data_IF_431254572422
#
_entry.id   IF_431254572422
#
_cell.length_a   1.000
_cell.length_b   1.000
_cell.length_c   1.000
_cell.angle_alpha   90.00
_cell.angle_beta   90.00
_cell.angle_gamma   90.00
#
_symmetry.space_group_name_H-M   'P 1'
#
loop_
_entity.id
_entity.type
_entity.pdbx_description
1 polymer ?
#
# COMPACT_ATOMS: atom_id res chain seq x y z
N UNK A 1 -23.80 38.88 2.06
CA UNK A 1 -23.85 38.00 2.99
C UNK A 1 -23.66 36.49 2.68
N UNK A 2 -22.20 36.21 2.72
CA UNK A 2 -21.92 34.71 2.25
C UNK A 2 -22.40 34.19 3.44
N UNK A 3 -23.34 33.01 3.25
CA UNK A 3 -24.14 32.14 4.07
C UNK A 3 -22.82 31.33 4.16
N UNK A 4 -22.31 30.83 5.28
CA UNK A 4 -21.52 29.98 5.83
C UNK A 4 -22.55 29.06 6.30
N UNK A 5 -22.61 27.62 5.10
CA UNK A 5 -23.43 26.48 5.32
C UNK A 5 -21.93 25.69 6.30
N UNK A 6 -22.12 26.25 7.51
CA UNK A 6 -21.82 24.52 8.34
C UNK A 6 -22.26 23.35 8.04
N UNK A 7 -22.05 22.76 7.05
CA UNK A 7 -22.85 21.51 6.86
C UNK A 7 -22.01 20.78 7.49
N UNK A 8 -22.43 19.97 8.76
CA UNK A 8 -21.88 18.84 9.46
C UNK A 8 -22.24 17.87 8.89
N UNK A 9 -20.69 17.25 8.33
CA UNK A 9 -20.65 16.45 7.51
C UNK A 9 -21.71 14.71 8.02
N UNK A 10 -22.08 14.46 7.27
CA UNK A 10 -22.99 13.54 7.49
C UNK A 10 -21.63 12.48 8.57
N UNK A 11 -22.11 11.45 9.54
CA UNK A 11 -21.33 10.47 9.96
C UNK A 11 -21.86 9.29 8.84
N UNK A 12 -20.45 8.50 8.33
CA UNK A 12 -20.75 7.10 7.04
C UNK A 12 -21.24 6.40 8.29
N UNK A 13 -21.35 6.04 9.81
CA UNK A 13 -22.30 5.58 10.55
C UNK A 13 -23.85 5.69 10.67
N UNK A 14 -24.04 6.94 9.66
CA UNK A 14 -25.79 7.30 9.77
C UNK A 14 -26.59 6.43 8.74
N UNK A 15 -25.70 6.15 7.85
CA UNK A 15 -25.80 5.52 6.70
C UNK A 15 -26.82 3.64 7.19
N UNK A 16 -28.04 3.62 6.60
CA UNK A 16 -28.16 2.12 6.75
C UNK A 16 -27.57 1.22 6.22
N UNK A 17 -26.98 1.62 5.37
CA UNK A 17 -26.14 0.46 4.44
C UNK A 17 -24.99 -0.12 5.59
N UNK A 18 -24.15 0.46 6.30
CA UNK A 18 -22.89 0.46 6.73
C UNK A 18 -22.98 -0.32 8.21
N UNK A 19 -24.55 -0.08 8.82
CA UNK A 19 -25.48 -1.00 9.63
C UNK A 19 -25.50 -2.42 8.96
N UNK A 20 -25.96 -1.96 7.63
CA UNK A 20 -26.64 -3.94 7.06
C UNK A 20 -25.29 -4.46 6.65
N UNK A 21 -24.11 -4.10 6.74
CA UNK A 21 -22.67 -5.01 6.62
C UNK A 21 -22.30 -4.70 7.16
N UNK A 22 -21.58 -4.74 8.77
CA UNK A 22 -20.82 -5.02 9.41
C UNK A 22 -19.40 -5.57 8.91
N UNK A 23 -19.60 -7.00 8.57
CA UNK A 23 -18.67 -7.50 7.83
C UNK A 23 -18.28 -6.89 6.73
N UNK A 24 -18.34 -6.06 5.98
CA UNK A 24 -17.83 -4.89 5.20
C UNK A 24 -17.66 -3.53 5.24
N UNK A 25 -17.89 -2.74 6.51
CA UNK A 25 -17.73 -1.75 7.21
C UNK A 25 -16.61 -2.33 8.86
N UNK A 26 -15.78 -2.38 8.92
CA UNK A 26 -15.31 -2.49 10.35
C UNK A 26 -14.26 -1.41 10.95
N UNK A 27 -14.59 -1.33 12.46
CA UNK A 27 -13.77 -0.08 12.81
C UNK A 27 -12.15 -0.52 12.52
N UNK A 28 -11.67 -1.23 13.03
CA UNK A 28 -10.45 -1.84 12.19
C UNK A 28 -10.55 -3.26 11.59
N UNK A 29 -9.43 -2.99 10.57
CA UNK A 29 -9.10 -4.39 9.30
C UNK A 29 -8.41 -5.66 10.47
N UNK A 30 -8.58 -6.95 10.15
CA UNK A 30 -8.09 -8.17 11.23
C UNK A 30 -6.94 -7.96 11.04
N UNK A 31 -6.44 -7.41 10.37
CA UNK A 31 -4.50 -7.75 9.89
C UNK A 31 -4.21 -7.86 8.31
N UNK A 32 -3.91 -9.13 8.42
CA UNK A 32 -3.54 -9.32 6.75
C UNK A 32 -4.68 -10.25 6.20
N UNK A 33 -4.36 -9.48 4.74
CA UNK A 33 -5.42 -10.51 3.85
C UNK A 33 -5.55 -11.97 4.33
N UNK A 34 -6.75 -12.45 4.39
CA UNK A 34 -6.75 -13.88 4.02
C UNK A 34 -6.55 -14.50 2.30
N UNK A 35 -6.05 -16.17 2.57
CA UNK A 35 -5.33 -16.54 1.81
C UNK A 35 -6.16 -16.66 0.41
N UNK A 36 -5.95 -16.19 -0.89
CA UNK A 36 -6.96 -16.36 -1.75
C UNK A 36 -5.98 -17.53 -3.08
N UNK A 37 -6.74 -18.10 -3.77
CA UNK A 37 -6.50 -19.03 -5.08
C UNK A 37 -5.55 -17.73 -6.15
N UNK A 38 -5.27 -16.89 -5.88
CA UNK A 38 -4.17 -16.44 -6.87
C UNK A 38 -3.04 -15.49 -6.20
N UNK A 39 -2.12 -15.83 -5.95
CA UNK A 39 -0.85 -14.98 -5.75
C UNK A 39 -0.28 -14.04 -6.14
N UNK A 40 0.24 -12.72 -5.59
CA UNK A 40 0.60 -11.66 -6.33
C UNK A 40 2.32 -11.38 -6.06
N UNK A 41 2.79 -11.86 -7.15
CA UNK A 41 4.04 -12.04 -7.54
C UNK A 41 4.82 -10.87 -8.33
N UNK A 42 5.94 -10.31 -8.10
CA UNK A 42 6.67 -9.38 -8.51
C UNK A 42 7.69 -10.15 -9.06
N UNK A 43 7.31 -9.61 -10.43
CA UNK A 43 8.52 -10.53 -11.60
C UNK A 43 9.33 -9.62 -11.67
N UNK A 44 10.41 -9.97 -11.91
CA UNK A 44 11.48 -9.60 -11.98
C UNK A 44 12.04 -10.11 -13.61
N UNK A 45 12.99 -8.87 -14.21
CA UNK A 45 13.84 -9.24 -15.60
C UNK A 45 14.25 -10.36 -14.99
N UNK A 46 14.50 -11.64 -16.13
CA UNK A 46 15.44 -12.66 -16.11
C UNK A 46 16.90 -12.23 -15.65
N UNK A 47 17.53 -12.96 -15.17
CA UNK A 47 19.30 -12.42 -14.43
C UNK A 47 19.65 -10.96 -13.63
N UNK A 48 18.41 -10.24 -13.22
CA UNK A 48 18.51 -9.44 -12.42
C UNK A 48 19.24 -9.56 -10.98
N UNK A 49 20.46 -9.09 -10.50
CA UNK A 49 20.38 -9.71 -9.25
C UNK A 49 20.06 -8.35 -7.79
N UNK A 50 20.07 -9.06 -6.58
CA UNK A 50 19.56 -8.31 -5.45
C UNK A 50 20.20 -7.20 -5.33
N UNK A 51 19.00 -5.98 -4.89
CA UNK A 51 19.66 -4.35 -5.43
C UNK A 51 19.67 -4.45 -3.72
N UNK A 52 21.07 -4.50 -2.85
CA UNK A 52 20.36 -3.03 -1.55
C UNK A 52 21.12 -2.13 -1.46
N UNK A 53 20.02 -1.23 -0.66
CA UNK A 53 20.99 0.06 -0.84
C UNK A 53 20.55 0.42 0.92
N UNK A 54 21.82 1.35 1.12
CA UNK A 54 22.12 1.77 2.84
C UNK A 54 20.86 2.56 3.19
N UNK A 55 20.09 2.82 4.40
CA UNK A 55 19.06 3.42 4.49
C UNK A 55 19.35 5.37 5.03
N UNK A 56 18.71 6.11 4.75
CA UNK A 56 19.20 7.53 4.67
C UNK A 56 19.31 7.62 6.13
N UNK A 57 20.16 9.04 6.23
CA UNK A 57 20.22 9.41 7.50
C UNK A 57 18.72 9.94 8.33
N UNK A 58 19.18 9.96 9.06
CA UNK A 58 17.85 10.10 9.97
C UNK A 58 17.88 10.90 11.07
N UNK A 59 17.29 12.10 11.52
CA UNK A 59 17.37 12.22 12.90
C UNK A 59 16.52 11.66 14.17
N UNK A 60 16.95 12.06 15.33
CA UNK A 60 16.87 10.66 16.51
C UNK A 60 15.00 11.06 16.48
N UNK A 61 14.17 12.22 16.16
CA UNK A 61 12.80 11.86 15.91
C UNK A 61 12.72 10.94 14.99
N UNK A 62 12.78 10.99 13.69
CA UNK A 62 12.41 10.11 12.48
C UNK A 62 12.85 8.90 12.86
N UNK A 63 14.18 8.33 13.67
CA UNK A 63 14.30 6.87 14.33
C UNK A 63 13.12 6.17 15.24
N UNK A 64 13.01 7.29 16.29
CA UNK A 64 11.65 7.25 17.32
C UNK A 64 10.48 6.77 16.41
N UNK A 65 10.20 7.40 15.50
CA UNK A 65 8.83 7.20 14.47
C UNK A 65 9.04 6.02 13.58
N UNK A 66 10.34 5.29 13.30
CA UNK A 66 10.10 4.48 12.58
C UNK A 66 10.00 3.46 13.67
N UNK A 67 10.76 3.34 14.67
CA UNK A 67 10.49 2.22 15.27
C UNK A 67 9.14 1.75 15.98
N UNK A 68 8.39 2.66 16.06
CA UNK A 68 6.87 3.03 16.49
C UNK A 68 6.15 2.47 15.30
N UNK A 69 6.10 3.03 13.83
CA UNK A 69 5.78 2.34 12.90
C UNK A 69 6.16 0.95 12.29
N UNK A 70 7.02 0.39 12.56
CA UNK A 70 7.44 -0.84 11.97
C UNK A 70 7.48 -1.53 13.28
N UNK A 71 6.74 -1.27 14.51
CA UNK A 71 6.44 -2.34 15.63
C UNK A 71 5.25 -2.64 15.49
N UNK A 72 4.05 -1.48 15.08
CA UNK A 72 2.76 -1.61 14.42
C UNK A 72 2.64 -2.20 13.16
N UNK A 73 3.14 -2.21 12.51
CA UNK A 73 3.61 -3.17 11.40
C UNK A 73 3.44 -5.20 11.71
N UNK A 74 4.44 -5.00 12.48
CA UNK A 74 5.16 -6.32 12.78
C UNK A 74 3.97 -7.03 13.43
N UNK A 75 3.27 -5.97 14.35
CA UNK A 75 2.09 -6.47 15.79
C UNK A 75 0.85 -6.58 14.73
N UNK A 76 0.94 -5.69 13.81
CA UNK A 76 -0.83 -6.13 12.63
C UNK A 76 -0.39 -7.31 11.54
N UNK A 77 0.93 -7.91 11.52
CA UNK A 77 1.48 -8.92 10.73
C UNK A 77 1.96 -8.51 9.19
N UNK A 78 2.08 -7.36 9.15
CA UNK A 78 1.83 -6.74 7.67
C UNK A 78 3.43 -6.76 7.65
N UNK A 79 3.99 -7.03 8.32
CA UNK A 79 5.53 -7.26 7.90
C UNK A 79 6.35 -8.25 8.66
N UNK A 80 7.68 -8.83 8.21
CA UNK A 80 8.08 -9.93 9.44
C UNK A 80 9.75 -9.45 9.05
N UNK A 81 10.59 -10.19 10.14
CA UNK A 81 11.73 -10.06 9.57
C UNK A 81 12.19 -10.72 8.71
N UNK A 82 13.30 -10.23 8.34
CA UNK A 82 13.81 -10.82 6.82
C UNK A 82 15.41 -10.70 6.87
N UNK A 83 16.02 -11.98 6.48
CA UNK A 83 17.61 -12.02 5.66
C UNK A 83 17.63 -12.00 4.47
N UNK A 84 16.77 -10.79 3.69
CA UNK A 84 16.80 -11.00 2.24
C UNK A 84 17.85 -10.07 2.00
N UNK A 85 18.58 -10.43 0.50
CA UNK A 85 19.59 -10.14 -0.08
C UNK A 85 19.20 -8.58 -0.05
N UNK A 86 17.94 -8.39 -0.68
CA UNK A 86 17.50 -7.15 -0.85
C UNK A 86 17.38 -6.20 -0.15
N UNK A 87 17.19 -4.80 -0.10
CA UNK A 87 16.96 -3.52 0.67
C UNK A 87 17.03 -2.69 0.04
N UNK A 88 15.85 -1.64 0.68
CA UNK A 88 15.31 -0.73 -0.08
C UNK A 88 15.38 0.00 1.39
N UNK A 89 15.85 1.73 1.16
CA UNK A 89 15.96 2.84 1.99
C UNK A 89 14.47 3.09 2.34
N UNK A 90 14.35 3.77 3.05
CA UNK A 90 13.29 4.23 4.10
C UNK A 90 13.78 5.42 4.21
N UNK A 91 12.56 6.45 4.17
CA UNK A 91 12.07 7.71 3.96
C UNK A 91 10.79 8.28 4.52
N UNK A 92 10.74 9.03 5.55
CA UNK A 92 9.20 10.01 5.31
C UNK A 92 9.22 11.09 5.09
N UNK A 93 8.02 11.32 4.92
CA UNK A 93 6.93 12.52 3.87
C UNK A 93 6.12 12.77 4.73
N UNK A 94 6.36 14.48 5.35
CA UNK A 94 5.56 15.25 5.87
C UNK A 94 4.08 15.35 5.60
N UNK A 95 3.34 15.16 6.00
CA UNK A 95 1.41 15.08 5.99
C UNK A 95 1.20 16.54 6.46
N UNK A 96 0.42 17.39 5.53
CA UNK A 96 -0.29 18.64 6.26
C UNK A 96 -0.85 18.94 7.62
N UNK A 97 -1.07 17.89 8.13
CA UNK A 97 -1.17 18.27 9.60
C UNK A 97 -0.09 17.76 10.75
N UNK A 98 1.45 17.54 10.41
CA UNK A 98 2.12 17.38 10.48
C UNK A 98 2.94 15.70 11.13
N UNK A 99 2.07 15.21 10.80
CA UNK A 99 2.63 13.70 11.01
C UNK A 99 3.33 13.57 10.03
N UNK A 100 4.06 12.29 10.12
CA UNK A 100 5.05 11.39 9.15
C UNK A 100 4.40 10.07 8.14
N UNK A 101 4.30 10.43 6.98
CA UNK A 101 4.43 8.95 6.38
C UNK A 101 5.52 8.22 6.18
N UNK A 102 5.58 7.03 6.95
CA UNK A 102 6.96 6.01 6.13
C UNK A 102 6.56 5.71 4.51
N UNK A 103 7.76 5.75 3.85
CA UNK A 103 7.88 5.41 2.14
C UNK A 103 8.91 4.71 2.52
N UNK A 104 8.54 3.60 1.69
CA UNK A 104 10.05 2.76 1.34
C UNK A 104 10.50 3.02 -0.42
N UNK A 105 11.58 3.79 -0.57
CA UNK A 105 12.13 3.60 -1.73
C UNK A 105 12.23 2.68 -2.68
N UNK A 106 11.62 2.37 -3.48
CA UNK A 106 11.52 1.20 -4.53
C UNK A 106 11.87 1.43 -5.81
N UNK A 107 12.22 2.61 -5.92
CA UNK A 107 12.63 3.33 -7.20
C UNK A 107 13.36 2.09 -7.97
N UNK A 108 14.17 1.14 -7.40
CA UNK A 108 15.66 0.49 -8.12
C UNK A 108 14.86 -0.74 -8.46
N UNK A 109 13.94 -1.47 -7.34
CA UNK A 109 13.18 -2.51 -7.51
C UNK A 109 12.18 -2.63 -8.92
N UNK A 110 11.86 -1.27 -8.79
CA UNK A 110 10.49 -0.89 -9.77
C UNK A 110 11.53 -1.12 -11.34
N UNK A 111 12.34 -0.49 -11.66
CA UNK A 111 13.14 -0.43 -12.77
C UNK A 111 13.06 -2.25 -13.41
N UNK A 112 13.63 -3.14 -12.85
CA UNK A 112 13.85 -4.42 -12.97
C UNK A 112 12.37 -4.99 -12.61
N UNK A 113 11.07 -4.72 -12.46
CA UNK A 113 10.41 -5.18 -12.21
C UNK A 113 9.48 -5.47 -13.20
N UNK A 114 9.50 -6.62 -13.86
CA UNK A 114 8.64 -6.47 -15.40
C UNK A 114 6.48 -5.82 -15.16
N UNK A 115 6.72 -4.93 -16.08
CA UNK A 115 5.40 -4.11 -16.11
C UNK A 115 4.83 -4.48 -17.35
N UNK A 116 3.47 -5.18 -17.41
CA UNK A 116 2.54 -4.79 -18.40
C UNK A 116 2.19 -3.61 -18.92
N UNK A 117 3.03 -3.09 -19.81
CA UNK A 117 2.97 -1.75 -20.81
C UNK A 117 1.89 -2.13 -22.01
N UNK A 118 1.19 -0.99 -22.10
CA UNK A 118 -0.42 -1.02 -22.61
C UNK A 118 0.24 0.53 -23.60
N UNK A 119 -0.21 0.20 -24.85
CA UNK A 119 0.65 1.43 -26.38
C UNK A 119 -0.63 2.15 -26.27
N UNK A 120 -0.91 3.07 -25.90
CA UNK A 120 -1.94 4.46 -25.80
C UNK A 120 -2.31 4.81 -27.54
N UNK A 121 -3.09 5.37 -27.56
CA UNK A 121 -3.58 5.83 -29.15
C UNK A 121 -2.55 6.79 -29.89
N UNK A 122 -1.99 7.95 -28.90
CA UNK A 122 -0.74 8.66 -28.46
C UNK A 122 0.44 8.35 -29.35
N UNK A 123 0.74 6.94 -29.11
CA UNK A 123 1.93 6.21 -29.17
C UNK A 123 2.95 6.37 -27.91
N UNK A 124 1.95 7.00 -26.87
CA UNK A 124 2.93 6.81 -25.49
C UNK A 124 2.32 5.12 -24.68
N UNK A 125 3.56 5.05 -23.33
CA UNK A 125 2.99 3.74 -23.45
C UNK A 125 2.67 3.90 -21.55
N UNK A 126 1.09 3.15 -21.32
CA UNK A 126 0.83 3.38 -20.13
C UNK A 126 1.16 1.69 -19.28
N UNK A 127 1.71 1.70 -18.34
CA UNK A 127 1.23 0.78 -17.52
C UNK A 127 -0.03 0.61 -17.39
N UNK A 128 -0.63 -0.67 -17.63
CA UNK A 128 -1.60 -1.03 -17.52
C UNK A 128 -2.24 -2.74 -17.48
N UNK A 129 -2.35 -2.85 -16.36
CA UNK A 129 -2.53 -4.10 -15.77
C UNK A 129 -4.30 -4.41 -16.06
N UNK A 130 -4.68 -4.94 -17.10
CA UNK A 130 -5.99 -5.12 -17.48
C UNK A 130 -6.79 -6.30 -16.40
N UNK A 131 -7.30 -5.11 -15.55
CA UNK A 131 -8.07 -5.65 -14.62
C UNK A 131 -9.29 -6.27 -14.62
N UNK A 132 -9.99 -5.86 -15.99
CA UNK A 132 -11.83 -5.70 -16.39
C UNK A 132 -12.38 -7.23 -15.86
N UNK A 133 -11.66 -7.83 -16.63
CA UNK A 133 -12.19 -9.44 -16.35
C UNK A 133 -12.11 -9.75 -14.81
N UNK A 134 -10.75 -9.31 -14.46
CA UNK A 134 -11.08 -9.90 -12.48
C UNK A 134 -11.87 -8.97 -12.14
N UNK A 135 -12.10 -8.01 -11.97
CA UNK A 135 -13.10 -6.73 -11.56
C UNK A 135 -14.33 -7.17 -11.93
N UNK A 136 -15.10 -8.12 -12.09
CA UNK A 136 -16.16 -8.78 -12.75
C UNK A 136 -16.25 -10.09 -11.86
N UNK A 137 -15.14 -10.63 -11.09
CA UNK A 137 -15.39 -11.21 -10.26
C UNK A 137 -14.48 -11.24 -9.07
N UNK A 138 -13.85 -10.18 -9.13
CA UNK A 138 -13.59 -9.90 -7.77
C UNK A 138 -14.60 -9.04 -6.81
N UNK A 139 -14.77 -9.91 -5.41
CA UNK A 139 -15.52 -9.16 -4.38
C UNK A 139 -14.70 -8.24 -3.71
N UNK A 140 -15.48 -7.03 -3.74
CA UNK A 140 -14.81 -5.30 -3.21
C UNK A 140 -13.75 -6.03 -2.23
N UNK A 141 -12.55 -5.73 -2.62
CA UNK A 141 -11.55 -5.74 -1.51
C UNK A 141 -11.31 -4.61 -0.24
N UNK A 142 -11.66 -5.56 0.96
CA UNK A 142 -11.43 -4.13 2.03
C UNK A 142 -10.12 -4.05 2.52
N UNK A 143 -9.07 -5.02 1.55
CA UNK A 143 -7.83 -4.79 2.40
C UNK A 143 -6.98 -4.09 1.51
N UNK A 144 -5.80 -2.78 2.02
CA UNK A 144 -5.70 -1.99 1.46
C UNK A 144 -4.27 -2.86 0.67
N UNK A 145 -3.77 -3.96 0.93
CA UNK A 145 -2.88 -5.01 0.63
C UNK A 145 -3.17 -6.02 -0.28
N UNK A 146 -2.54 -6.63 -1.50
CA UNK A 146 -2.84 -8.15 -1.76
C UNK A 146 -1.95 -8.83 -0.99
N UNK A 147 -1.77 -10.16 -0.16
CA UNK A 147 -1.24 -11.30 0.51
C UNK A 147 0.16 -11.18 -0.91
N UNK A 148 1.63 -11.21 -0.11
CA UNK A 148 2.84 -11.75 -1.40
C UNK A 148 2.72 -12.99 -0.64
N UNK A 149 3.75 -13.53 -1.64
CA UNK A 149 4.35 -14.75 -1.07
C UNK A 149 5.47 -14.97 -0.72
N UNK A 150 5.89 -15.94 -0.08
CA UNK A 150 6.99 -16.23 0.61
C UNK A 150 8.31 -16.54 0.10
#
# INVERSE_FOLDING_TARGET
TIHDTTSEVPSIHDQPIVSEFPDVFPDALPGIPPVREFEFNIELIPGSEPISKAPYRMAPIELKELKDQLQELLERGFIRLSVSPWGAPVLFVKKKDGSMRLFIDYRELNKITILLFVKKKDGSMRLCIDYCELNKITIRNRYPLPRIDD
#
